data_IF_319740634659
#
_entry.id   IF_319740634659
#
_cell.length_a   1.000
_cell.length_b   1.000
_cell.length_c   1.000
_cell.angle_alpha   90.00
_cell.angle_beta   90.00
_cell.angle_gamma   90.00
#
_symmetry.space_group_name_H-M   'P 1'
#
loop_
_entity.id
_entity.type
_entity.pdbx_description
1 polymer ?
#
# COMPACT_ATOMS: atom_id res chain seq x y z
N UNK A 1 -4.11 11.39 -13.21
CA UNK A 1 -3.54 10.39 -14.40
C UNK A 1 -2.26 9.89 -13.88
N UNK A 2 -2.23 8.71 -13.61
CA UNK A 2 -0.95 8.11 -12.96
C UNK A 2 -0.68 7.65 -14.35
N UNK A 3 0.82 7.33 -13.91
CA UNK A 3 1.84 6.47 -15.16
C UNK A 3 2.54 5.77 -14.18
N UNK A 4 2.25 4.30 -13.89
CA UNK A 4 3.57 3.40 -13.35
C UNK A 4 4.19 3.55 -14.77
N UNK A 5 5.55 3.81 -14.68
CA UNK A 5 6.34 3.30 -16.07
C UNK A 5 7.09 1.50 -15.82
N UNK A 6 7.01 0.97 -16.91
CA UNK A 6 7.64 -0.48 -17.27
C UNK A 6 9.03 -0.32 -16.28
N UNK A 7 9.94 -1.76 -15.68
CA UNK A 7 10.85 -1.52 -15.18
C UNK A 7 12.22 -1.38 -16.19
N UNK A 8 11.98 -1.31 -17.30
CA UNK A 8 13.38 -1.36 -18.46
C UNK A 8 13.04 0.38 -19.17
N UNK A 9 12.02 1.14 -18.56
CA UNK A 9 11.64 2.86 -18.55
C UNK A 9 12.45 3.32 -17.17
N UNK A 10 12.50 2.65 -16.00
CA UNK A 10 13.33 3.15 -15.18
C UNK A 10 14.84 3.09 -15.39
N UNK A 11 15.07 1.43 -15.43
CA UNK A 11 16.39 1.23 -16.14
C UNK A 11 17.04 2.06 -17.17
N UNK A 12 16.15 2.48 -18.00
CA UNK A 12 16.71 3.34 -19.36
C UNK A 12 15.86 5.11 -18.68
N UNK A 13 16.68 6.08 -17.59
CA UNK A 13 15.47 7.19 -17.70
C UNK A 13 15.17 7.77 -18.59
N UNK A 14 15.50 8.31 -19.57
CA UNK A 14 15.68 8.95 -20.77
C UNK A 14 14.53 8.60 -21.22
N UNK A 15 14.10 7.35 -21.63
CA UNK A 15 12.88 6.49 -22.28
C UNK A 15 11.51 6.77 -21.15
N UNK A 16 11.73 7.05 -20.07
CA UNK A 16 10.64 7.37 -18.89
C UNK A 16 10.46 8.91 -19.04
N UNK A 17 11.39 9.36 -19.12
CA UNK A 17 11.11 10.80 -18.72
C UNK A 17 10.80 11.80 -19.95
N UNK A 18 10.91 10.96 -21.52
CA UNK A 18 10.53 11.09 -22.93
C UNK A 18 9.01 10.86 -22.96
N UNK A 19 8.73 9.39 -22.55
CA UNK A 19 7.30 9.38 -22.22
C UNK A 19 6.57 10.38 -21.42
N UNK A 20 7.04 10.69 -20.16
CA UNK A 20 6.29 11.42 -19.24
C UNK A 20 5.92 13.04 -19.55
N UNK A 21 7.41 13.45 -20.52
CA UNK A 21 6.82 14.65 -21.54
C UNK A 21 5.79 14.18 -21.67
N UNK A 22 5.52 13.72 -23.08
CA UNK A 22 4.39 13.31 -23.82
C UNK A 22 3.13 13.35 -22.99
N UNK A 23 3.26 12.26 -21.79
CA UNK A 23 1.97 12.21 -21.32
C UNK A 23 1.99 13.80 -20.89
N UNK A 24 2.10 14.82 -20.49
CA UNK A 24 1.76 16.01 -19.85
C UNK A 24 1.72 17.18 -21.04
N UNK A 25 2.98 17.20 -22.34
CA UNK A 25 2.32 17.77 -23.36
C UNK A 25 0.78 17.06 -23.61
N UNK A 26 0.50 15.98 -24.30
CA UNK A 26 -0.98 15.66 -24.60
C UNK A 26 -1.83 16.01 -23.65
N UNK A 27 -1.72 16.12 -22.10
CA UNK A 27 -2.56 16.83 -21.05
C UNK A 27 -3.01 18.24 -20.56
N UNK A 28 -1.64 19.02 -21.27
CA UNK A 28 -1.91 20.38 -21.80
C UNK A 28 -2.82 20.67 -22.81
N UNK A 29 -2.26 19.62 -24.29
CA UNK A 29 -3.46 20.23 -25.03
C UNK A 29 -4.80 20.07 -24.59
N UNK A 30 -5.03 18.90 -24.25
CA UNK A 30 -6.77 18.52 -24.02
C UNK A 30 -7.21 19.36 -22.87
N UNK A 31 -6.39 19.68 -22.22
CA UNK A 31 -6.75 21.00 -20.72
C UNK A 31 -7.30 22.12 -21.56
N UNK A 32 -6.45 22.78 -22.51
CA UNK A 32 -6.57 23.61 -23.60
C UNK A 32 -8.05 23.71 -24.47
N UNK A 33 -8.33 22.30 -24.88
CA UNK A 33 -9.25 21.98 -25.81
C UNK A 33 -11.02 21.90 -25.45
N UNK A 34 -10.30 21.24 -23.87
CA UNK A 34 -11.94 21.09 -23.15
C UNK A 34 -12.13 21.59 -22.30
N UNK A 35 -11.05 22.46 -21.93
CA UNK A 35 -11.08 23.08 -20.63
C UNK A 35 -11.03 21.88 -19.18
N UNK A 36 -10.37 20.88 -19.62
CA UNK A 36 -9.96 20.40 -18.09
C UNK A 36 -9.33 20.77 -17.79
N UNK A 37 -9.24 19.95 -16.26
CA UNK A 37 -7.81 20.27 -14.96
C UNK A 37 -7.48 19.29 -14.61
N UNK A 38 -5.93 18.79 -14.92
CA UNK A 38 -5.65 17.64 -14.96
C UNK A 38 -4.34 17.76 -14.03
N UNK A 39 -4.05 16.71 -13.50
CA UNK A 39 -2.91 16.21 -12.27
C UNK A 39 -1.85 15.06 -12.97
N UNK A 40 -0.63 14.98 -13.08
CA UNK A 40 -0.13 13.72 -13.53
C UNK A 40 1.14 13.41 -12.63
N UNK A 41 0.62 11.83 -12.36
CA UNK A 41 1.46 11.17 -10.84
C UNK A 41 2.52 10.43 -11.82
N UNK A 42 3.71 11.00 -11.88
CA UNK A 42 4.46 10.17 -12.30
C UNK A 42 5.26 8.94 -11.14
N UNK A 43 4.84 7.76 -11.26
CA UNK A 43 5.36 6.21 -10.73
C UNK A 43 6.47 5.43 -11.49
N UNK A 44 8.10 6.14 -11.57
CA UNK A 44 9.13 4.85 -11.56
C UNK A 44 9.47 3.76 -10.62
N UNK A 45 9.19 2.80 -11.68
CA UNK A 45 9.36 1.81 -10.67
C UNK A 45 10.82 1.55 -9.93
N UNK A 46 10.61 0.74 -8.21
CA UNK A 46 11.40 0.62 -7.84
C UNK A 46 12.27 -0.40 -8.53
N UNK A 47 13.66 -0.49 -8.73
CA UNK A 47 15.06 -1.50 -9.46
C UNK A 47 16.12 -2.38 -8.10
N UNK A 48 15.73 -1.90 -6.90
CA UNK A 48 16.44 -2.25 -6.27
C UNK A 48 16.64 -3.31 -6.12
N UNK A 49 15.87 -4.13 -5.86
CA UNK A 49 15.71 -5.85 -5.53
C UNK A 49 16.04 -6.56 -7.02
N UNK A 50 16.39 -5.80 -8.20
CA UNK A 50 16.69 -6.58 -9.28
C UNK A 50 18.58 -7.25 -9.07
N UNK A 51 19.48 -6.36 -8.08
CA UNK A 51 20.42 -6.67 -7.21
C UNK A 51 20.16 -8.60 -6.04
N UNK A 52 20.86 -8.87 -6.19
CA UNK A 52 20.96 -10.73 -5.25
C UNK A 52 21.66 -10.31 -4.53
N UNK A 53 21.67 -10.55 -2.88
CA UNK A 53 21.04 -9.36 -2.12
C UNK A 53 20.65 -8.01 -2.75
N UNK A 54 19.45 -7.82 -2.23
CA UNK A 54 18.85 -6.55 -2.61
C UNK A 54 19.85 -4.82 -2.06
N UNK A 55 19.59 -4.25 -2.87
CA UNK A 55 21.07 -3.37 -2.65
C UNK A 55 20.15 -1.81 -2.90
N UNK A 56 19.86 -1.44 -1.99
CA UNK A 56 18.62 -0.54 -1.30
C UNK A 56 19.53 1.47 -1.45
N UNK A 57 20.80 1.52 -1.24
CA UNK A 57 20.92 3.10 -0.88
C UNK A 57 22.03 3.44 -1.81
N UNK A 58 22.14 2.10 -2.73
CA UNK A 58 23.66 2.86 -3.97
C UNK A 58 23.22 1.89 -5.32
N UNK A 59 24.29 2.22 -5.80
CA UNK A 59 24.77 1.47 -7.44
C UNK A 59 23.27 2.35 -8.72
N UNK A 60 23.90 1.08 -9.84
CA UNK A 60 22.94 1.54 -11.05
C UNK A 60 21.25 1.66 -11.08
N UNK A 61 20.74 0.74 -9.96
CA UNK A 61 19.73 0.73 -10.20
C UNK A 61 19.11 2.11 -9.24
N UNK A 62 19.47 2.69 -8.14
CA UNK A 62 19.29 3.92 -7.10
C UNK A 62 20.01 4.84 -8.00
N UNK A 63 21.26 5.16 -9.19
CA UNK A 63 21.82 5.83 -9.72
C UNK A 63 20.10 6.09 -10.38
N UNK A 64 19.76 5.26 -11.59
CA UNK A 64 18.19 5.43 -12.27
C UNK A 64 17.38 5.62 -12.40
N UNK A 65 17.28 5.00 -10.67
CA UNK A 65 15.28 5.96 -9.57
C UNK A 65 15.70 7.45 -9.52
N UNK A 66 16.62 7.62 -9.12
CA UNK A 66 16.97 9.12 -8.87
C UNK A 66 16.83 9.92 -10.00
N UNK A 67 17.51 9.24 -11.37
CA UNK A 67 17.66 10.26 -12.35
C UNK A 67 15.85 9.93 -12.87
N UNK A 68 15.36 9.28 -13.05
CA UNK A 68 13.58 9.35 -13.10
C UNK A 68 12.91 9.97 -12.37
N UNK A 69 13.09 10.46 -11.18
CA UNK A 69 12.55 11.08 -10.44
C UNK A 69 12.56 12.12 -10.77
N UNK A 70 13.75 12.90 -10.92
CA UNK A 70 14.28 14.05 -11.35
C UNK A 70 13.89 14.36 -12.39
N UNK A 71 14.03 13.32 -13.34
CA UNK A 71 13.43 14.27 -14.71
C UNK A 71 12.21 14.34 -15.27
N UNK A 72 11.53 13.18 -14.40
CA UNK A 72 9.64 13.14 -14.78
C UNK A 72 9.58 14.43 -13.42
N UNK A 73 9.95 14.46 -13.13
CA UNK A 73 9.41 16.05 -12.16
C UNK A 73 9.68 17.17 -13.03
N UNK A 74 11.34 16.95 -13.97
CA UNK A 74 11.40 18.54 -14.38
C UNK A 74 10.69 18.44 -16.05
N UNK A 75 10.11 17.13 -16.01
CA UNK A 75 9.01 17.25 -17.60
C UNK A 75 7.65 17.92 -17.03
N UNK A 76 7.64 18.11 -16.02
CA UNK A 76 6.04 18.42 -15.65
C UNK A 76 5.06 17.81 -15.11
N UNK A 77 5.80 16.91 -14.25
CA UNK A 77 4.66 15.88 -13.71
C UNK A 77 4.80 16.75 -12.04
N UNK A 78 3.12 16.38 -12.07
CA UNK A 78 2.26 17.08 -10.83
C UNK A 78 3.04 16.38 -9.21
N UNK A 79 2.99 15.30 -9.00
CA UNK A 79 3.67 14.21 -8.14
C UNK A 79 4.74 13.10 -8.86
N UNK A 80 5.20 13.33 -7.64
CA UNK A 80 5.88 11.74 -7.69
C UNK A 80 5.82 11.17 -7.01
N UNK A 81 5.57 9.39 -7.47
CA UNK A 81 5.31 8.38 -6.56
C UNK A 81 6.74 7.39 -6.87
N UNK A 82 5.89 6.38 -6.13
CA UNK A 82 6.77 4.86 -6.26
C UNK A 82 6.42 3.25 -5.51
N UNK A 83 6.37 2.30 -5.99
CA UNK A 83 6.06 1.42 -5.17
C UNK A 83 7.48 0.74 -4.72
N UNK A 84 7.54 0.96 -3.39
CA UNK A 84 8.84 0.14 -3.06
C UNK A 84 8.82 -0.68 -2.64
N UNK A 85 10.30 -1.44 -2.44
CA UNK A 85 10.30 -3.13 -2.66
C UNK A 85 11.30 -3.09 -1.48
N UNK A 86 11.39 -2.29 -0.36
CA UNK A 86 12.07 -2.13 0.96
C UNK A 86 11.92 -3.31 1.46
N UNK A 87 12.64 -4.46 1.79
CA UNK A 87 11.69 -5.90 2.62
C UNK A 87 11.29 -6.90 2.02
N UNK A 88 10.64 -6.35 0.74
CA UNK A 88 9.73 -7.27 0.54
C UNK A 88 10.12 -8.52 0.02
N UNK A 89 11.50 -8.68 -0.23
CA UNK A 89 11.93 -10.69 -0.22
C UNK A 89 11.54 -11.50 0.83
N UNK A 90 11.99 -10.91 2.04
CA UNK A 90 12.26 -11.24 3.13
C UNK A 90 10.11 -11.09 3.42
N UNK A 91 9.52 -10.32 3.34
CA UNK A 91 7.95 -10.44 3.63
C UNK A 91 7.25 -11.39 2.46
N UNK A 92 7.53 -11.39 1.04
CA UNK A 92 7.19 -13.31 0.60
C UNK A 92 7.24 -14.20 1.11
N UNK A 93 8.48 -14.37 1.40
CA UNK A 93 8.81 -15.76 2.06
C UNK A 93 8.06 -15.56 3.60
N UNK A 94 8.20 -14.76 4.12
CA UNK A 94 7.20 -14.67 5.68
C UNK A 94 5.69 -15.01 5.29
N UNK A 95 5.51 -14.33 4.15
CA UNK A 95 3.68 -14.52 4.01
C UNK A 95 3.47 -16.23 3.48
N UNK A 96 4.20 -16.85 2.84
CA UNK A 96 4.07 -17.96 2.26
C UNK A 96 4.04 -19.21 3.90
N UNK A 97 5.13 -18.44 4.28
CA UNK A 97 5.02 -19.30 6.01
C UNK A 97 4.02 -19.45 6.50
N UNK A 98 3.51 -18.11 6.34
CA UNK A 98 2.14 -17.72 7.56
C UNK A 98 3.00 -16.68 8.88
N UNK A 99 3.67 -16.88 8.69
CA UNK A 99 5.04 -15.97 9.59
C UNK A 99 4.71 -14.75 9.95
N UNK A 100 3.81 -14.37 11.08
CA UNK A 100 3.63 -12.75 11.53
C UNK A 100 5.18 -11.79 11.84
N UNK A 101 5.73 -12.66 12.82
CA UNK A 101 6.84 -12.50 13.35
C UNK A 101 7.88 -11.88 12.27
N UNK A 102 8.31 -12.90 11.26
CA UNK A 102 9.13 -12.57 10.10
C UNK A 102 8.79 -11.46 9.31
N UNK A 103 6.92 -11.18 8.79
CA UNK A 103 6.32 -10.17 8.39
C UNK A 103 6.51 -8.69 8.90
N UNK A 104 6.45 -8.74 10.40
CA UNK A 104 6.66 -7.45 11.23
C UNK A 104 8.31 -6.95 11.04
N UNK A 105 9.03 -8.13 10.59
CA UNK A 105 10.55 -7.63 10.89
C UNK A 105 10.41 -7.28 9.60
N UNK A 106 10.00 -7.55 8.89
CA UNK A 106 10.19 -7.30 6.95
C UNK A 106 9.59 -5.71 6.63
N UNK A 107 8.48 -5.53 7.54
CA UNK A 107 7.67 -4.49 7.26
C UNK A 107 8.50 -3.20 8.19
N UNK A 108 7.99 -3.77 9.24
CA UNK A 108 8.59 -2.81 10.68
C UNK A 108 9.67 -2.15 10.66
N UNK A 109 10.83 -3.28 10.39
CA UNK A 109 12.27 -2.79 10.68
C UNK A 109 12.89 -2.18 8.92
N UNK A 110 12.71 -3.48 7.87
CA UNK A 110 13.09 -3.05 7.06
C UNK A 110 12.76 -1.99 6.01
N UNK A 111 11.25 -2.17 5.69
CA UNK A 111 10.35 -1.37 5.19
C UNK A 111 10.20 -0.20 5.73
N UNK A 112 10.11 0.31 6.75
CA UNK A 112 9.78 1.31 7.60
C UNK A 112 10.99 2.16 7.44
N UNK A 113 12.79 1.25 7.96
CA UNK A 113 13.97 2.20 7.58
C UNK A 113 14.52 2.49 6.30
N UNK A 114 13.72 1.52 5.07
CA UNK A 114 13.93 2.16 3.43
C UNK A 114 13.22 3.01 3.19
N UNK A 115 12.09 3.15 3.79
CA UNK A 115 11.02 4.13 3.45
C UNK A 115 11.57 5.47 3.87
N UNK A 116 12.30 5.64 4.91
CA UNK A 116 12.37 7.15 5.31
C UNK A 116 13.73 7.11 4.85
N UNK A 117 14.35 6.14 4.45
CA UNK A 117 15.46 6.90 3.14
C UNK A 117 15.58 7.28 2.09
N UNK A 118 14.14 6.47 1.16
CA UNK A 118 13.76 6.67 -0.18
C UNK A 118 12.77 8.12 0.07
N UNK A 119 11.82 8.05 0.87
CA UNK A 119 11.22 8.96 0.33
C UNK A 119 11.97 10.35 1.12
N UNK A 120 12.79 10.52 1.85
CA UNK A 120 13.48 11.74 1.92
C UNK A 120 14.48 12.09 0.51
N UNK A 121 14.63 11.00 0.13
CA UNK A 121 15.25 11.77 -1.38
C UNK A 121 14.64 12.24 -2.41
N UNK A 122 13.20 11.47 -2.52
CA UNK A 122 12.24 11.99 -3.61
C UNK A 122 11.37 13.55 -2.80
N UNK A 123 11.38 13.02 -1.52
CA UNK A 123 10.87 15.10 -1.06
C UNK A 123 11.78 16.27 -1.55
N UNK A 124 13.02 15.98 -1.24
CA UNK A 124 13.82 17.04 -1.62
C UNK A 124 14.24 17.04 -3.28
N UNK A 125 13.76 15.73 -3.97
CA UNK A 125 14.05 16.00 -5.60
C UNK A 125 12.47 17.17 -5.74
N UNK A 126 11.56 16.82 -5.43
CA UNK A 126 10.44 17.01 -5.45
C UNK A 126 10.34 18.67 -5.37
N UNK A 127 10.68 19.27 -3.84
CA UNK A 127 11.11 20.42 -3.40
C UNK A 127 12.18 21.27 -4.32
N UNK A 128 13.02 20.46 -5.04
CA UNK A 128 14.21 21.37 -5.94
C UNK A 128 13.68 21.33 -7.04
N UNK A 129 12.75 20.75 -7.67
CA UNK A 129 12.37 20.65 -9.27
C UNK A 129 10.89 20.90 -9.40
N UNK A 130 10.08 21.89 -7.84
CA UNK A 130 8.29 21.97 -8.08
C UNK A 130 7.38 21.07 -8.12
N UNK A 131 7.47 19.81 -8.42
CA UNK A 131 6.67 18.99 -7.98
C UNK A 131 6.51 18.54 -6.29
N UNK A 132 5.17 17.54 -6.37
CA UNK A 132 4.69 17.27 -4.73
C UNK A 132 5.02 15.79 -4.81
N UNK A 133 5.83 15.24 -3.46
CA UNK A 133 5.60 14.20 -3.20
C UNK A 133 4.51 12.78 -3.35
N UNK A 134 3.96 12.01 -4.08
CA UNK A 134 2.68 11.63 -3.57
C UNK A 134 2.27 10.92 -2.46
N UNK A 135 3.78 10.05 -2.31
CA UNK A 135 3.19 8.67 -1.64
C UNK A 135 3.14 7.59 -1.81
N UNK A 136 3.81 6.22 -1.03
CA UNK A 136 3.33 5.30 -1.24
C UNK A 136 2.34 3.99 -0.81
N UNK A 137 2.01 3.18 -1.31
CA UNK A 137 1.46 1.97 -0.19
C UNK A 137 2.08 0.93 -0.55
N UNK A 138 1.62 -0.27 0.62
CA UNK A 138 2.35 -1.35 0.52
C UNK A 138 1.49 -2.54 -0.81
N UNK A 139 1.64 -1.66 -1.96
CA UNK A 139 0.56 -2.44 -2.77
C UNK A 139 0.88 -4.32 -3.11
N UNK A 140 2.77 -3.77 -3.45
CA UNK A 140 3.18 -4.99 -3.57
C UNK A 140 3.11 -6.18 -2.22
N UNK A 141 3.39 -5.95 -1.43
CA UNK A 141 2.94 -6.32 0.03
C UNK A 141 1.54 -7.05 -0.15
N UNK A 142 0.44 -6.19 0.28
CA UNK A 142 -0.65 -6.49 0.89
C UNK A 142 -1.27 -7.40 -0.72
N UNK A 143 -0.89 -6.74 -1.64
CA UNK A 143 -1.25 -7.91 -3.07
C UNK A 143 -1.26 -9.17 -2.92
N UNK A 144 0.18 -9.78 -2.74
CA UNK A 144 0.33 -10.85 -2.29
C UNK A 144 -0.30 -11.51 -1.39
N UNK A 145 -0.13 -10.81 0.18
CA UNK A 145 -1.03 -11.17 1.18
C UNK A 145 -2.37 -12.07 0.75
N UNK A 146 -2.78 -11.02 0.15
CA UNK A 146 -4.51 -11.28 -0.22
C UNK A 146 -4.84 -11.73 -1.29
N UNK A 147 -3.88 -12.50 -2.01
CA UNK A 147 -3.62 -13.41 -2.88
C UNK A 147 -3.67 -14.86 -2.76
N UNK A 148 -2.41 -14.93 -2.25
CA UNK A 148 -2.41 -16.27 -1.28
C UNK A 148 -4.03 -16.86 -0.19
N UNK A 149 -4.29 -15.68 0.40
CA UNK A 149 -5.74 -16.09 0.97
C UNK A 149 -6.61 -16.50 0.45
N UNK A 150 -6.83 -15.78 -0.94
CA UNK A 150 -8.24 -16.02 -1.61
C UNK A 150 -7.68 -17.48 -2.67
N UNK A 151 -6.18 -17.45 -2.63
CA UNK A 151 -6.11 -19.32 -3.21
C UNK A 151 -5.95 -20.39 -2.09
N UNK A 152 -6.35 -19.90 -0.67
CA UNK A 152 -6.04 -21.20 0.40
C UNK A 152 -4.92 -20.97 1.18
N UNK A 153 -3.96 -20.86 0.42
CA UNK A 153 -2.21 -20.87 0.55
C UNK A 153 -1.98 -20.13 1.92
N UNK A 154 -2.76 -19.16 2.50
CA UNK A 154 -2.50 -18.67 3.68
C UNK A 154 -3.84 -18.20 4.33
N UNK A 155 -4.43 -17.95 5.62
CA UNK A 155 -5.17 -17.62 6.29
C UNK A 155 -5.61 -16.58 5.77
N UNK A 156 -6.77 -16.16 5.82
CA UNK A 156 -7.78 -14.49 5.53
C UNK A 156 -7.66 -13.73 6.65
N UNK A 157 -7.60 -14.33 7.93
CA UNK A 157 -7.26 -14.07 8.92
C UNK A 157 -6.06 -12.87 8.93
N UNK A 158 -5.12 -13.75 8.78
CA UNK A 158 -3.44 -13.89 8.64
C UNK A 158 -3.33 -12.56 7.47
N UNK A 159 -3.84 -12.56 6.83
CA UNK A 159 -3.62 -11.59 5.24
C UNK A 159 -4.21 -10.77 5.94
N UNK A 160 -5.48 -9.95 6.56
CA UNK A 160 -5.58 -9.13 7.55
C UNK A 160 -5.03 -8.39 8.29
N UNK A 161 -4.67 -9.32 9.38
CA UNK A 161 -3.44 -8.70 10.17
C UNK A 161 -2.41 -8.20 9.16
N UNK A 162 -1.97 -8.52 8.24
CA UNK A 162 -0.41 -7.64 7.14
C UNK A 162 -1.64 -7.04 6.69
N UNK A 163 -2.15 -6.59 6.57
CA UNK A 163 -3.14 -5.74 5.80
C UNK A 163 -2.69 -4.53 6.75
N UNK A 164 -2.99 -4.44 8.41
CA UNK A 164 -2.87 -3.84 9.31
C UNK A 164 -1.68 -3.11 9.54
N UNK A 165 -0.63 -4.46 9.65
CA UNK A 165 0.55 -4.38 9.90
C UNK A 165 1.68 -3.48 8.30
N UNK A 166 0.85 -3.04 7.55
CA UNK A 166 1.67 -2.06 6.43
C UNK A 166 1.72 -1.04 6.80
N UNK A 167 0.86 -0.24 7.35
CA UNK A 167 0.52 1.15 7.72
C UNK A 167 1.83 1.97 8.14
N UNK A 168 2.56 1.22 9.32
CA UNK A 168 3.60 1.96 9.65
C UNK A 168 4.61 2.30 8.68
N UNK A 169 4.85 0.92 7.55
CA UNK A 169 5.96 1.62 6.15
C UNK A 169 5.40 2.70 5.54
N UNK A 170 4.04 2.61 4.96
CA UNK A 170 3.63 3.47 4.07
C UNK A 170 3.17 4.85 4.94
N UNK A 171 3.29 4.81 6.22
CA UNK A 171 3.10 6.24 6.55
C UNK A 171 4.31 7.03 6.93
N UNK A 172 5.47 6.52 6.88
CA UNK A 172 7.39 6.95 6.93
C UNK A 172 6.83 7.67 5.90
N UNK A 173 5.96 7.86 4.44
CA UNK A 173 6.54 8.18 3.60
C UNK A 173 5.88 9.82 3.62
N UNK A 174 5.06 10.00 4.73
CA UNK A 174 3.78 11.13 4.67
C UNK A 174 5.00 11.55 6.18
N UNK A 175 5.57 11.00 6.65
CA UNK A 175 6.57 11.68 8.16
C UNK A 175 7.99 12.27 6.95
N UNK A 176 8.09 12.42 6.27
CA UNK A 176 9.02 12.38 5.13
C UNK A 176 8.88 13.44 4.07
N UNK A 177 7.23 13.64 4.16
CA UNK A 177 6.73 14.89 3.59
C UNK A 177 6.05 14.45 2.23
N UNK A 178 5.42 13.29 2.19
CA UNK A 178 4.82 12.84 1.25
C UNK A 178 3.37 13.94 1.44
N UNK A 179 2.66 14.21 0.80
CA UNK A 179 0.95 14.75 0.87
C UNK A 179 -0.18 14.37 -0.11
N UNK A 180 0.11 13.32 -0.51
CA UNK A 180 -1.17 12.11 -1.07
C UNK A 180 -1.08 13.10 -2.57
N UNK A 181 -1.90 12.60 -3.13
CA UNK A 181 -2.74 11.58 -3.56
C UNK A 181 -1.64 10.53 -3.33
N UNK A 182 -1.47 9.45 -2.40
CA UNK A 182 -1.47 7.97 -2.14
C UNK A 182 -2.20 6.78 -2.89
N UNK A 183 -1.39 6.08 -3.96
CA UNK A 183 -1.87 5.12 -4.51
C UNK A 183 -2.60 4.16 -3.27
N UNK A 184 -3.35 3.05 -3.45
CA UNK A 184 -4.21 2.83 -2.64
C UNK A 184 -4.78 1.72 -3.91
N UNK A 185 -4.79 0.37 -3.53
CA UNK A 185 -5.54 -1.13 -3.82
C UNK A 185 -6.83 -1.17 -2.87
N UNK A 186 -6.74 -0.27 -1.76
CA UNK A 186 -7.29 -1.08 -1.05
C UNK A 186 -6.56 -1.68 0.17
N UNK A 187 -5.79 -1.70 0.68
CA UNK A 187 -4.95 -2.00 1.66
C UNK A 187 -5.16 -1.68 2.97
N UNK A 188 -4.20 -0.34 3.17
CA UNK A 188 -3.86 0.71 4.21
C UNK A 188 -4.35 1.65 4.04
N UNK A 189 -4.50 2.31 2.87
CA UNK A 189 -4.90 3.63 2.27
C UNK A 189 -5.21 4.20 3.10
N UNK A 190 -6.35 3.69 3.26
CA UNK A 190 -7.92 4.27 4.87
C UNK A 190 -7.00 4.24 6.02
N UNK A 191 -6.37 3.95 6.97
CA UNK A 191 -5.64 3.97 7.84
C UNK A 191 -4.92 5.86 7.51
N UNK A 192 -3.91 5.42 6.29
CA UNK A 192 -2.87 6.54 6.22
C UNK A 192 -4.46 7.86 6.24
N UNK A 193 -5.54 8.18 5.69
CA UNK A 193 -6.52 8.75 5.47
C UNK A 193 -7.12 9.23 7.29
N UNK A 194 -7.29 8.34 7.78
CA UNK A 194 -7.56 8.69 9.08
C UNK A 194 -6.57 9.46 9.75
N UNK A 195 -5.16 9.06 9.51
CA UNK A 195 -4.09 9.70 10.67
C UNK A 195 -3.37 11.41 10.26
N UNK A 196 -3.61 11.19 8.17
CA UNK A 196 -2.69 12.03 7.94
C UNK A 196 -3.76 13.11 7.55
N UNK A 197 -5.20 12.52 7.48
CA UNK A 197 -6.41 13.21 6.90
C UNK A 197 -6.02 13.68 4.95
N UNK A 198 -4.89 13.06 4.53
CA UNK A 198 -4.17 13.51 2.69
C UNK A 198 -5.39 12.36 2.42
N UNK A 199 -5.79 12.39 0.85
CA UNK A 199 -6.58 12.00 -0.01
C UNK A 199 -5.67 10.47 -0.17
N UNK A 200 -6.42 9.76 -0.41
CA UNK A 200 -5.93 8.13 -1.05
C UNK A 200 -7.03 8.39 -2.14
N UNK A 201 -6.32 7.67 -3.49
CA UNK A 201 -7.11 7.22 -4.62
C UNK A 201 -7.09 5.33 -4.82
N UNK A 202 -8.05 5.17 -5.31
CA UNK A 202 -7.90 3.75 -5.15
C UNK A 202 -8.03 3.33 -7.18
N UNK A 203 -8.14 1.74 -7.16
CA UNK A 203 -8.52 1.75 -8.40
C UNK A 203 -9.87 1.14 -9.15
N UNK A 204 -10.61 1.21 -8.05
CA UNK A 204 -12.00 1.08 -8.57
C UNK A 204 -12.84 -0.44 -7.75
N UNK A 205 -13.96 -0.26 -7.58
CA UNK A 205 -14.76 -1.81 -6.82
C UNK A 205 -13.89 -2.98 -7.50
N UNK A 206 -13.88 -2.83 -9.26
CA UNK A 206 -13.49 -4.59 -9.80
C UNK A 206 -12.15 -4.42 -9.37
N UNK A 207 -11.19 -3.77 -9.22
CA UNK A 207 -9.90 -4.35 -9.15
C UNK A 207 -9.83 -4.30 -7.75
N UNK A 208 -10.12 -3.87 -6.87
CA UNK A 208 -10.27 -3.85 -5.56
C UNK A 208 -10.54 -5.63 -5.23
N UNK A 209 -11.87 -5.89 -5.57
CA UNK A 209 -11.71 -7.13 -5.54
C UNK A 209 -11.65 -7.78 -6.88
N UNK A 210 -10.82 -8.00 -7.58
CA UNK A 210 -10.23 -8.96 -8.59
C UNK A 210 -9.80 -10.38 -8.52
N UNK A 211 -9.22 -10.30 -6.84
CA UNK A 211 -8.93 -11.55 -6.73
C UNK A 211 -9.97 -12.36 -5.81
N UNK A 212 -11.21 -11.81 -5.80
CA UNK A 212 -12.12 -12.73 -5.90
C UNK A 212 -12.63 -12.21 -3.87
N UNK A 213 -11.76 -11.19 -2.99
CA UNK A 213 -11.65 -10.49 -1.88
C UNK A 213 -13.54 -9.74 -2.06
N UNK A 214 -13.94 -9.93 -1.35
CA UNK A 214 -15.57 -9.01 -0.96
C UNK A 214 -15.41 -7.49 -0.51
N UNK A 215 -14.17 -7.05 -1.09
CA UNK A 215 -13.72 -5.41 -0.35
C UNK A 215 -14.22 -4.46 -1.21
N UNK A 216 -14.85 -4.84 -2.90
CA UNK A 216 -14.64 -4.07 -3.49
C UNK A 216 -15.86 -2.88 -3.55
N UNK A 217 -16.95 -2.43 -2.16
CA UNK A 217 -17.77 -2.01 -2.07
C UNK A 217 -17.39 -1.13 -0.80
N UNK A 218 -16.73 -1.33 0.45
CA UNK A 218 -15.75 -0.91 1.41
C UNK A 218 -14.92 0.18 0.53
N UNK A 219 -14.06 -0.45 -0.55
CA UNK A 219 -13.00 0.25 -0.89
C UNK A 219 -13.37 1.12 -1.27
N UNK A 220 -14.81 1.65 -2.03
CA UNK A 220 -15.52 2.96 -2.94
C UNK A 220 -15.79 3.88 -1.59
N UNK A 221 -16.21 3.25 -0.48
CA UNK A 221 -16.98 3.51 0.32
C UNK A 221 -15.64 4.74 1.01
N UNK A 222 -14.68 4.32 1.41
CA UNK A 222 -13.30 4.55 2.02
C UNK A 222 -12.53 5.52 1.56
N UNK A 223 -12.39 5.42 0.42
CA UNK A 223 -11.29 6.05 -0.65
C UNK A 223 -12.02 7.68 -0.98
N UNK A 224 -10.82 8.76 -1.71
CA UNK A 224 -11.30 9.92 -2.03
C UNK A 224 -11.45 9.91 -3.40
N UNK A 225 -10.15 9.32 -3.95
CA UNK A 225 -10.29 9.55 -5.52
C UNK A 225 -10.22 7.98 -6.45
N UNK A 226 -10.69 7.76 -7.24
CA UNK A 226 -10.68 6.54 -8.13
C UNK A 226 -9.89 6.74 -9.43
N UNK A 227 -8.91 5.61 -9.16
CA UNK A 227 -7.91 5.37 -10.63
C UNK A 227 -8.15 3.99 -11.43
N UNK A 228 -7.76 3.90 -11.98
CA UNK A 228 -7.86 2.53 -13.08
C UNK A 228 -6.28 2.17 -13.08
N UNK A 229 -6.50 0.94 -13.38
CA UNK A 229 -5.16 0.27 -13.86
C UNK A 229 -5.52 -0.86 -14.88
N UNK A 230 -4.99 -0.21 -15.40
CA UNK A 230 -4.68 -1.23 -16.92
C UNK A 230 -3.60 -2.04 -17.01
N UNK A 231 -3.07 -3.03 -16.68
CA UNK A 231 -2.25 -3.90 -17.02
C UNK A 231 -2.12 -4.80 -17.91
N UNK A 232 -2.17 -4.67 -19.01
CA UNK A 232 -2.47 -5.50 -20.37
C UNK A 232 -1.86 -6.67 -20.62
N UNK A 233 -0.29 -6.68 -20.16
CA UNK A 233 0.08 -7.45 -20.36
C UNK A 233 1.38 -8.52 -19.25
N UNK A 234 0.97 -7.47 -17.64
CA UNK A 234 2.15 -8.13 -16.91
C UNK A 234 1.07 -9.17 -16.34
N UNK A 235 1.51 -10.85 -15.77
CA UNK A 235 0.85 -11.54 -15.27
C UNK A 235 1.35 -10.86 -13.66
N UNK A 236 0.68 -10.42 -12.61
CA UNK A 236 0.80 -10.43 -11.62
C UNK A 236 0.66 -12.03 -11.03
N UNK A 237 1.06 -12.47 -9.67
CA UNK A 237 1.12 -13.76 -8.75
C UNK A 237 -0.46 -14.41 -8.96
N UNK A 238 -1.40 -13.20 -9.05
CA UNK A 238 -2.92 -13.46 -9.20
C UNK A 238 -3.70 -13.12 -10.21
N UNK A 239 -2.67 -13.44 -12.16
CA UNK A 239 -3.41 -13.22 -13.40
C UNK A 239 -3.28 -11.60 -13.45
N UNK A 240 -3.99 -11.15 -14.27
CA UNK A 240 -4.29 -9.47 -14.74
C UNK A 240 -5.23 -9.03 -14.05
N UNK A 241 -4.69 -7.80 -13.37
CA UNK A 241 -5.75 -6.89 -12.89
C UNK A 241 -6.89 -6.76 -13.95
N UNK A 242 -8.05 -6.51 -13.72
CA UNK A 242 -8.92 -6.41 -14.64
C UNK A 242 -9.28 -4.92 -14.83
N UNK A 243 -9.42 -4.42 -16.31
CA UNK A 243 -9.80 -3.41 -16.66
C UNK A 243 -11.00 -3.03 -16.61
N UNK A 244 -10.81 -1.71 -16.04
CA UNK A 244 -11.92 -1.04 -15.17
C UNK A 244 -12.20 0.15 -16.37
N UNK A 245 -13.42 0.03 -16.64
CA UNK A 245 -13.70 1.38 -18.07
C UNK A 245 -13.78 2.14 -16.99
N UNK A 246 -12.99 3.45 -17.79
CA UNK A 246 -14.27 5.13 -16.91
C UNK A 246 -15.04 5.19 -17.06
N UNK A 247 -15.88 4.64 -17.71
CA UNK A 247 -17.44 5.08 -17.37
C UNK A 247 -18.27 4.47 -16.43
N UNK A 248 -17.35 3.17 -15.49
CA UNK A 248 -17.78 2.22 -14.75
C UNK A 248 -17.61 3.77 -13.19
N UNK A 249 -16.00 3.68 -13.85
CA UNK A 249 -15.49 5.00 -12.75
C UNK A 249 -16.54 6.12 -12.50
N UNK A 250 -16.62 6.79 -13.43
CA UNK A 250 -17.80 7.76 -13.50
C UNK A 250 -19.01 7.09 -12.99
N UNK A 251 -19.80 6.28 -13.41
CA UNK A 251 -20.82 5.95 -12.65
C UNK A 251 -20.82 5.57 -11.12
N UNK A 252 -20.18 4.94 -9.99
CA UNK A 252 -19.61 5.20 -8.88
C UNK A 252 -19.29 6.19 -8.10
N UNK A 253 -18.48 6.87 -8.74
CA UNK A 253 -18.42 8.25 -8.34
C UNK A 253 -19.72 9.58 -8.43
N UNK A 254 -20.20 9.26 -9.54
CA UNK A 254 -21.36 9.87 -9.79
C UNK A 254 -22.75 9.87 -8.91
N UNK A 255 -22.46 8.24 -8.27
CA UNK A 255 -23.43 7.97 -7.19
C UNK A 255 -22.96 8.34 -5.42
N UNK A 256 -22.08 8.58 -5.22
CA UNK A 256 -21.44 9.15 -4.22
C UNK A 256 -21.81 10.63 -4.06
N UNK A 257 -21.17 11.03 -5.58
CA UNK A 257 -21.63 12.93 -5.39
C UNK A 257 -22.97 13.37 -5.61
N UNK A 258 -23.88 12.40 -5.75
CA UNK A 258 -25.32 11.99 -5.76
C UNK A 258 -25.80 12.10 -4.20
N UNK A 259 -25.16 11.34 -3.94
CA UNK A 259 -25.52 10.63 -2.32
C UNK A 259 -25.50 12.08 -1.38
N UNK A 260 -23.49 12.25 -1.53
CA UNK A 260 -23.37 13.16 -0.95
C UNK A 260 -24.23 15.04 -1.12
N UNK A 261 -24.97 15.22 -2.27
CA UNK A 261 -25.42 16.39 -2.77
C UNK A 261 -26.90 15.92 -1.91
N UNK A 262 -27.54 15.10 -2.04
CA UNK A 262 -28.66 14.58 -1.06
C UNK A 262 -28.59 14.57 0.02
N UNK A 263 -27.60 14.84 0.93
CA UNK A 263 -27.59 14.75 1.83
C UNK A 263 -27.07 13.19 2.31
N UNK A 264 -27.29 12.28 2.10
CA UNK A 264 -27.46 10.64 2.15
C UNK A 264 -25.85 9.95 2.22
N UNK A 265 -25.00 10.78 1.97
CA UNK A 265 -23.39 10.48 2.54
C UNK A 265 -22.96 9.41 2.98
N UNK A 266 -23.57 9.92 4.51
CA UNK A 266 -23.13 8.43 5.97
C UNK A 266 -24.29 7.36 5.66
N UNK A 267 -24.99 7.26 5.13
CA UNK A 267 -25.98 6.17 4.85
C UNK A 267 -25.60 5.41 3.65
N UNK A 268 -25.12 6.18 2.63
CA UNK A 268 -24.78 5.62 1.54
C UNK A 268 -23.20 4.60 1.85
N UNK A 269 -22.68 5.37 2.57
CA UNK A 269 -20.77 4.92 2.96
C UNK A 269 -21.19 3.72 3.72
N UNK A 270 -22.09 3.69 4.54
CA UNK A 270 -22.63 2.70 5.46
C UNK A 270 -23.13 1.23 5.27
N UNK A 271 -23.57 1.61 4.13
CA UNK A 271 -24.47 0.58 2.89
C UNK A 271 -23.84 -0.40 2.36
N UNK A 272 -22.64 0.93 1.89
CA UNK A 272 -21.27 -0.15 1.16
C UNK A 272 -20.18 -0.75 2.04
N UNK A 273 -20.07 0.09 3.24
CA UNK A 273 -19.22 -0.92 4.30
C UNK A 273 -19.83 -2.19 4.53
N UNK A 274 -21.28 -2.33 5.02
CA UNK A 274 -21.82 -3.10 5.74
C UNK A 274 -22.25 -4.32 4.84
N UNK A 275 -22.01 -4.05 3.21
CA UNK A 275 -22.52 -5.41 2.63
C UNK A 275 -21.17 -6.33 2.37
N UNK A 276 -20.21 -5.44 2.91
CA UNK A 276 -18.67 -5.91 2.71
C UNK A 276 -18.14 -6.57 3.74
N UNK A 277 -17.83 -5.55 5.19
CA UNK A 277 -17.49 -6.12 6.28
C UNK A 277 -17.65 -7.41 7.38
N UNK A 278 -18.73 -7.75 7.04
CA UNK A 278 -19.08 -9.40 7.63
C UNK A 278 -18.86 -10.25 6.88
N UNK A 279 -18.30 -10.32 5.22
CA UNK A 279 -17.93 -11.61 4.79
C UNK A 279 -16.63 -12.10 4.87
N UNK A 280 -16.02 -11.14 5.02
CA UNK A 280 -14.35 -11.42 5.09
C UNK A 280 -13.43 -10.33 5.89
N UNK A 281 -12.33 -10.99 6.78
CA UNK A 281 -11.55 -10.34 8.02
C UNK A 281 -10.74 -8.82 7.34
N UNK A 282 -10.57 -9.26 6.02
CA UNK A 282 -9.91 -8.27 5.31
C UNK A 282 -10.51 -7.14 4.96
N UNK A 283 -12.18 -7.30 4.52
CA UNK A 283 -13.06 -5.44 4.58
C UNK A 283 -13.47 -5.45 6.13
N UNK A 284 -13.22 -6.23 7.10
CA UNK A 284 -13.64 -5.78 8.48
C UNK A 284 -12.85 -4.84 8.64
N UNK A 285 -11.75 -5.02 8.50
CA UNK A 285 -10.09 -3.95 9.34
C UNK A 285 -10.15 -2.87 8.51
N UNK A 286 -11.28 -2.68 7.25
CA UNK A 286 -11.11 -1.28 6.81
C UNK A 286 -12.34 -1.05 6.75
N UNK A 287 -13.31 -1.14 7.56
CA UNK A 287 -14.50 -0.67 8.02
C UNK A 287 -14.32 0.84 9.06
N UNK A 288 -14.95 2.19 8.73
CA UNK A 288 -14.81 3.44 9.36
C UNK A 288 -14.33 3.05 10.53
N UNK A 289 -15.36 2.59 11.77
CA UNK A 289 -15.30 2.35 12.86
C UNK A 289 -13.72 1.68 13.47
N UNK A 290 -13.68 0.68 12.75
CA UNK A 290 -12.65 -0.51 12.92
C UNK A 290 -11.21 0.60 12.88
N UNK A 291 -11.33 1.01 11.65
CA UNK A 291 -10.38 2.03 11.25
C UNK A 291 -10.04 3.37 12.39
N UNK A 292 -11.15 3.76 12.59
CA UNK A 292 -10.71 5.00 13.49
C UNK A 292 -10.51 4.17 15.01
N UNK A 293 -10.34 3.40 15.37
CA UNK A 293 -10.46 2.67 16.69
C UNK A 293 -8.85 1.86 16.80
N UNK A 294 -8.46 1.81 15.88
CA UNK A 294 -7.52 1.35 15.24
C UNK A 294 -6.08 2.16 15.20
N UNK A 295 -6.47 3.32 14.02
CA UNK A 295 -5.39 4.27 13.93
C UNK A 295 -5.09 5.45 15.17
N UNK A 296 -6.55 5.59 16.15
CA UNK A 296 -6.35 6.43 17.47
C UNK A 296 -5.02 5.69 18.19
N UNK A 297 -5.17 4.19 18.22
CA UNK A 297 -4.26 3.41 18.92
C UNK A 297 -2.88 3.70 18.45
N UNK A 298 -2.83 3.57 17.33
CA UNK A 298 -1.26 3.72 16.19
C UNK A 298 -0.21 4.81 16.11
N UNK A 299 -1.12 6.13 16.10
CA UNK A 299 -0.46 7.69 16.50
C UNK A 299 -0.11 7.61 17.76
N UNK A 300 -0.17 6.67 19.07
CA UNK A 300 0.41 6.67 20.09
C UNK A 300 1.90 5.75 20.33
N UNK A 301 2.22 5.21 19.13
CA UNK A 301 3.19 4.47 18.93
C UNK A 301 4.46 5.19 19.37
N UNK A 302 6.18 4.96 19.64
CA UNK A 302 7.20 5.77 19.86
C UNK A 302 7.89 5.80 18.64
N UNK A 303 7.89 4.61 17.76
CA UNK A 303 8.58 4.50 16.77
C UNK A 303 7.67 3.29 15.19
N UNK A 304 8.22 3.38 14.21
CA UNK A 304 7.78 2.51 13.36
C UNK A 304 7.52 1.26 13.87
N UNK A 305 8.73 0.61 14.17
CA UNK A 305 8.54 -0.73 14.46
C UNK A 305 7.14 -0.84 15.52
N UNK A 306 7.52 -0.24 16.55
CA UNK A 306 6.16 -0.47 17.53
C UNK A 306 5.14 -0.17 17.11
N UNK A 307 5.10 0.63 15.90
CA UNK A 307 3.37 0.75 15.67
C UNK A 307 3.07 -0.48 14.61
N UNK A 308 4.25 -0.68 13.67
CA UNK A 308 3.77 -2.03 12.91
C UNK A 308 3.35 -3.56 13.84
N UNK A 309 4.10 -3.82 14.96
CA UNK A 309 3.27 -4.59 16.33
C UNK A 309 2.44 -4.44 16.90
N UNK A 310 1.90 -3.18 17.04
CA UNK A 310 0.81 -2.96 17.52
C UNK A 310 -0.19 -2.58 16.64
N UNK A 311 0.50 -2.90 15.07
CA UNK A 311 -1.01 -2.83 14.67
C UNK A 311 -1.67 -4.45 14.09
N UNK A 312 -0.65 -5.06 14.36
CA UNK A 312 -1.15 -6.45 14.12
C UNK A 312 -1.73 -7.22 15.03
N UNK A 313 -1.20 -6.40 16.57
CA UNK A 313 -1.73 -7.01 17.56
C UNK A 313 -3.38 -5.97 17.56
N UNK A 314 -3.45 -5.22 17.07
CA UNK A 314 -4.92 -4.23 17.50
C UNK A 314 -5.94 -5.42 15.89
N UNK A 315 -5.26 -5.20 14.79
CA UNK A 315 -5.98 -5.66 14.20
C UNK A 315 -6.45 -7.44 14.29
N UNK A 316 -5.77 -8.18 14.88
CA UNK A 316 -5.80 -9.06 15.47
C UNK A 316 -6.77 -9.56 16.91
N UNK A 317 -7.08 -8.52 17.67
CA UNK A 317 -7.76 -8.21 18.74
C UNK A 317 -9.17 -7.83 18.37
N UNK A 318 -9.40 -6.81 17.19
CA UNK A 318 -10.42 -6.71 16.84
C UNK A 318 -11.24 -7.77 15.87
N UNK A 319 -10.83 -8.31 15.24
CA UNK A 319 -11.08 -9.83 13.84
C UNK A 319 -11.53 -10.95 15.48
N UNK A 320 -10.49 -10.65 16.45
CA UNK A 320 -11.06 -12.30 17.30
C UNK A 320 -12.62 -11.62 17.82
N UNK A 321 -12.50 -10.36 18.01
CA UNK A 321 -14.11 -9.41 18.89
C UNK A 321 -14.83 -10.20 17.87
N UNK A 322 -14.89 -9.82 16.66
CA UNK A 322 -16.09 -9.64 15.56
C UNK A 322 -16.42 -10.71 15.56
N UNK A 323 -15.54 -12.00 15.10
CA UNK A 323 -15.77 -13.46 15.01
C UNK A 323 -16.06 -13.92 16.47
N UNK A 324 -15.96 -13.74 17.37
CA UNK A 324 -16.76 -14.28 18.76
C UNK A 324 -18.05 -13.56 19.02
N UNK A 325 -18.24 -12.49 18.15
CA UNK A 325 -19.85 -12.18 18.53
C UNK A 325 -20.67 -12.18 16.93
N UNK A 326 -19.89 -13.22 16.47
CA UNK A 326 -20.27 -12.89 14.65
C UNK A 326 -20.88 -11.85 14.05
N UNK A 327 -19.86 -10.86 13.96
CA UNK A 327 -19.88 -10.05 13.05
C UNK A 327 -19.30 -10.27 11.89
N UNK A 328 -18.32 -11.09 12.10
CA UNK A 328 -17.11 -11.64 11.00
C UNK A 328 -17.18 -13.17 10.56
N UNK A 329 -17.97 -13.14 9.44
CA UNK A 329 -17.56 -14.97 9.01
C UNK A 329 -16.10 -15.16 8.50
N UNK A 330 -15.59 -16.21 9.98
CA UNK A 330 -14.38 -16.72 9.45
C UNK A 330 -14.27 -18.42 9.22
N UNK A 331 -13.87 -19.24 8.48
CA UNK A 331 -13.66 -20.59 8.46
C UNK A 331 -13.51 -21.45 9.48
N UNK A 332 -13.96 -22.12 10.02
CA UNK A 332 -13.85 -23.04 11.70
C UNK A 332 -12.50 -23.49 11.29
N UNK A 333 -11.50 -24.10 9.94
CA UNK A 333 -10.41 -24.39 9.82
C UNK A 333 -9.54 -23.05 9.99
N UNK A 334 -9.58 -21.69 9.53
CA UNK A 334 -9.34 -20.66 10.45
C UNK A 334 -9.27 -19.87 11.84
N UNK A 335 -9.95 -20.07 12.79
CA UNK A 335 -10.17 -19.72 13.71
C UNK A 335 -9.05 -20.27 14.75
N UNK A 336 -8.10 -21.08 14.16
CA UNK A 336 -6.91 -21.42 15.38
C UNK A 336 -5.64 -20.88 15.02
N UNK A 337 -6.12 -20.06 14.21
CA UNK A 337 -5.05 -18.83 13.38
C UNK A 337 -4.74 -17.21 14.10
N UNK A 338 -5.73 -17.37 14.51
CA UNK A 338 -6.34 -15.98 15.84
C UNK A 338 -5.31 -16.36 17.35
N UNK A 339 -4.99 -17.89 17.43
CA UNK A 339 -4.06 -17.86 18.70
C UNK A 339 -2.91 -18.33 18.08
N UNK A 340 -2.79 -19.01 17.25
CA UNK A 340 -0.90 -18.84 16.42
C UNK A 340 -0.30 -17.61 16.13
N UNK A 341 -1.28 -16.34 15.66
CA UNK A 341 -0.86 -15.41 15.18
C UNK A 341 -0.50 -14.48 16.62
N UNK A 342 -1.44 -14.39 17.35
CA UNK A 342 -1.26 -13.76 18.99
C UNK A 342 0.12 -14.09 19.36
N UNK A 343 0.31 -15.93 19.68
CA UNK A 343 1.57 -16.38 20.31
C UNK A 343 2.85 -15.89 19.68
N UNK A 344 2.65 -15.47 18.36
CA UNK A 344 3.86 -15.15 17.54
C UNK A 344 4.04 -13.79 17.80
N UNK A 345 3.13 -13.07 18.24
CA UNK A 345 2.93 -11.48 18.22
C UNK A 345 3.41 -11.64 19.81
N UNK A 346 3.20 -11.84 20.88
CA UNK A 346 3.53 -12.06 22.33
C UNK A 346 5.23 -12.54 22.41
N UNK A 347 5.68 -13.27 20.99
CA UNK A 347 6.78 -13.65 21.12
C UNK A 347 8.40 -12.37 20.67
N UNK A 348 7.81 -11.56 20.11
CA UNK A 348 8.55 -10.65 19.76
C UNK A 348 8.86 -9.35 20.45
N UNK A 349 10.34 -9.49 20.77
CA UNK A 349 10.83 -7.96 21.67
C UNK A 349 10.21 -6.65 21.33
N UNK A 350 10.18 -5.94 22.73
CA UNK A 350 9.47 -4.61 22.64
C UNK A 350 10.56 -3.84 21.59
N UNK A 351 11.91 -3.85 21.88
CA UNK A 351 12.91 -3.35 21.49
C UNK A 351 13.29 -3.59 19.81
N UNK A 352 13.49 -2.90 18.94
CA UNK A 352 13.60 -2.76 17.61
C UNK A 352 14.89 -3.90 17.15
N UNK A 353 15.89 -3.30 18.20
CA UNK A 353 17.39 -4.02 18.06
C UNK A 353 17.63 -5.25 18.66
N UNK A 354 16.57 -5.50 20.07
CA UNK A 354 16.87 -6.69 20.56
C UNK A 354 15.84 -8.01 19.55
N UNK A 355 14.96 -6.99 18.82
CA UNK A 355 13.90 -7.82 17.96
C UNK A 355 15.07 -8.49 16.68
N UNK A 356 15.57 -7.30 16.16
CA UNK A 356 16.64 -7.80 15.06
C UNK A 356 17.97 -8.48 15.90
N UNK A 357 18.37 -8.17 16.68
CA UNK A 357 18.90 -9.77 17.08
C UNK A 357 18.74 -11.07 17.22
N UNK A 358 17.37 -11.22 17.64
CA UNK A 358 16.37 -12.75 17.85
C UNK A 358 16.12 -12.81 16.66
N UNK A 359 16.29 -12.22 15.38
CA UNK A 359 15.98 -12.84 14.04
C UNK A 359 17.11 -13.19 13.04
N UNK A 360 18.11 -12.71 13.71
CA UNK A 360 19.75 -13.24 13.02
C UNK A 360 19.82 -14.49 12.23
N UNK A 361 19.38 -15.38 13.07
CA UNK A 361 19.59 -16.60 13.25
C UNK A 361 18.51 -17.47 12.30
N UNK A 362 17.16 -16.38 11.89
CA UNK A 362 16.00 -17.00 11.01
C UNK A 362 16.08 -16.18 9.87
N UNK A 363 17.00 -15.28 9.41
CA UNK A 363 17.07 -14.25 8.64
C UNK A 363 17.62 -15.00 7.41
N UNK A 364 17.69 -15.05 6.01
CA UNK A 364 18.25 -15.33 5.13
C UNK A 364 18.34 -14.24 4.31
N UNK A 365 20.39 -14.78 4.45
CA UNK A 365 21.10 -13.53 4.32
C UNK A 365 21.55 -13.35 3.03
N UNK A 366 21.24 -14.13 1.62
CA UNK A 366 21.11 -14.07 0.47
C UNK A 366 20.14 -13.06 0.21
N UNK A 367 18.80 -12.32 0.87
CA UNK A 367 17.93 -11.53 0.29
C UNK A 367 17.90 -10.51 1.21
N UNK A 368 19.26 -10.50 2.21
CA UNK A 368 18.91 -9.37 3.14
C UNK A 368 20.26 -8.58 3.26
N UNK A 369 20.90 -7.56 3.52
CA UNK A 369 21.95 -6.91 3.84
C UNK A 369 21.89 -5.76 4.67
N UNK A 370 21.94 -5.84 6.30
CA UNK A 370 21.76 -5.11 7.20
C UNK A 370 22.26 -4.25 6.70
N UNK A 371 23.46 -3.77 6.98
CA UNK A 371 23.71 -2.22 6.06
C UNK A 371 23.35 -1.47 5.20
N UNK A 372 22.33 -2.27 3.97
CA UNK A 372 21.25 -1.40 3.80
C UNK A 372 19.92 -0.71 4.03
N UNK A 373 19.85 -1.30 5.26
CA UNK A 373 18.58 -1.05 6.00
C UNK A 373 19.17 0.05 7.75
N UNK A 374 20.43 0.10 7.71
CA UNK A 374 20.96 1.02 8.55
C UNK A 374 21.21 0.29 9.88
N UNK A 375 20.71 -1.16 9.61
CA UNK A 375 21.46 -1.98 10.81
C UNK A 375 22.31 -2.56 11.00
#
# INVERSE_FOLDING_TARGET
>A
IEYETLPEFTENPKWGIEVSKIIVDTMKEYEAKYGLKSAYRATPNDLREMNRPPIMRSGKYWEAMIESFAGCSQAGADFISVESTGGKELNDEALVNADIKQVIFALGVCGCRDMKFLWKNISDICKANGSLPAGDSACGFGNTAMVLAERGMIPKVFAAVVRVATVARALAAFEEGAVGPSKDCAYEGVYLKAITGSPISCEGKSAACAHLSPIGNIAAAVTDLWSNESVQQVKLLAEMAPVVSIEQLVYDTRLMNTATKKGFRKEFRDLLAESDAPLDPQAYVLKPQVVYDIASELVKAENSFQMTKMGAQLALDKITEAVNSGEVYVEEREKKWLDIIGNQIDDIADDELEFYDDMQDELDMDKFIPSEYGL
#
